data_IF_022700487789
#
_entry.id   IF_022700487789
#
_cell.length_a   1.000
_cell.length_b   1.000
_cell.length_c   1.000
_cell.angle_alpha   90.00
_cell.angle_beta   90.00
_cell.angle_gamma   90.00
#
_symmetry.space_group_name_H-M   'P 1'
#
loop_
_entity.id
_entity.type
_entity.pdbx_description
1 polymer ?
#
# COMPACT_ATOMS: atom_id res chain seq x y z
N UNK A 1 27.42 -23.73 15.67
CA UNK A 1 27.03 -24.06 14.24
C UNK A 1 27.26 -22.89 13.83
N UNK A 2 29.07 -23.16 13.00
CA UNK A 2 28.83 -21.74 11.94
C UNK A 2 28.57 -22.16 10.54
N UNK A 3 27.28 -21.30 10.13
CA UNK A 3 26.93 -21.14 9.07
C UNK A 3 28.25 -21.03 7.60
N UNK A 4 28.10 -22.04 7.11
CA UNK A 4 29.19 -21.28 5.96
C UNK A 4 28.40 -20.31 4.91
N UNK A 5 29.52 -20.01 4.07
CA UNK A 5 28.90 -18.33 3.15
C UNK A 5 27.67 -19.13 2.32
N UNK A 6 27.41 -20.16 2.11
CA UNK A 6 26.68 -20.61 0.27
C UNK A 6 25.54 -20.81 1.90
N UNK A 7 25.31 -21.64 2.79
CA UNK A 7 24.04 -21.53 3.53
C UNK A 7 23.82 -19.85 4.34
N UNK A 8 24.51 -18.98 4.63
CA UNK A 8 23.88 -17.94 5.02
C UNK A 8 23.53 -17.02 3.58
N UNK A 9 23.97 -17.07 2.33
CA UNK A 9 23.19 -16.77 0.59
C UNK A 9 22.02 -17.01 0.88
N UNK A 10 21.94 -18.49 0.81
CA UNK A 10 20.48 -19.29 0.57
C UNK A 10 19.74 -18.81 1.28
N UNK A 11 19.50 -18.75 2.64
CA UNK A 11 19.05 -17.97 3.72
C UNK A 11 18.59 -16.42 3.44
N UNK A 12 19.66 -15.83 2.83
CA UNK A 12 18.93 -14.58 2.23
C UNK A 12 17.93 -14.50 1.38
N UNK A 13 18.53 -15.40 -0.05
CA UNK A 13 17.45 -15.56 -0.65
C UNK A 13 16.34 -16.21 -0.24
N UNK A 14 15.84 -16.85 0.74
CA UNK A 14 14.71 -17.14 0.99
C UNK A 14 14.01 -15.83 1.61
N UNK A 15 14.31 -14.80 2.03
CA UNK A 15 13.57 -13.64 2.95
C UNK A 15 13.43 -12.77 1.86
N UNK A 16 13.86 -13.11 0.66
CA UNK A 16 13.71 -11.80 -0.54
C UNK A 16 12.38 -12.14 -1.10
N UNK A 17 11.19 -11.13 -0.94
CA UNK A 17 10.18 -11.02 -1.85
C UNK A 17 10.47 -11.70 -3.15
N UNK A 18 9.70 -11.59 -4.15
CA UNK A 18 9.29 -12.00 -5.48
C UNK A 18 10.07 -11.17 -6.46
N UNK A 19 9.63 -9.98 -6.17
CA UNK A 19 10.14 -8.60 -7.10
C UNK A 19 11.72 -8.42 -6.86
N UNK A 20 12.78 -8.30 -5.47
CA UNK A 20 13.75 -8.18 -4.98
C UNK A 20 14.21 -9.79 -5.47
N UNK A 21 13.69 -10.63 -5.61
CA UNK A 21 14.58 -12.00 -6.51
C UNK A 21 14.49 -12.27 -7.51
N UNK A 22 13.29 -12.00 -8.00
CA UNK A 22 13.48 -11.54 -10.01
C UNK A 22 14.70 -10.31 -10.25
N UNK A 23 14.81 -9.19 -9.45
CA UNK A 23 15.89 -8.03 -9.53
C UNK A 23 16.98 -8.63 -9.92
N UNK A 24 17.26 -9.15 -8.60
CA UNK A 24 18.74 -10.39 -8.35
C UNK A 24 19.37 -11.18 -9.17
N UNK A 25 17.73 -12.31 -9.71
CA UNK A 25 18.07 -13.28 -10.80
C UNK A 25 19.15 -12.47 -11.91
N UNK A 26 17.83 -11.14 -12.32
CA UNK A 26 18.32 -10.05 -13.99
C UNK A 26 19.51 -9.74 -13.60
N UNK A 27 19.85 -9.32 -12.31
CA UNK A 27 21.46 -8.56 -12.28
C UNK A 27 22.70 -9.96 -12.38
N UNK A 28 22.29 -11.57 -12.44
CA UNK A 28 23.04 -12.29 -11.98
C UNK A 28 23.36 -12.95 -13.36
N UNK A 29 22.13 -12.58 -13.94
CA UNK A 29 22.21 -12.87 -15.82
C UNK A 29 23.41 -11.91 -16.33
N UNK A 30 23.24 -10.80 -16.36
CA UNK A 30 23.93 -9.60 -16.92
C UNK A 30 25.32 -9.91 -16.65
N UNK A 31 25.84 -10.18 -15.62
CA UNK A 31 27.19 -10.80 -14.61
C UNK A 31 27.47 -11.67 -14.92
N UNK A 32 27.51 -12.81 -14.95
CA UNK A 32 27.64 -14.40 -15.37
C UNK A 32 26.95 -15.17 -16.62
N UNK A 33 28.16 -14.86 -17.60
CA UNK A 33 27.97 -15.24 -19.00
C UNK A 33 27.16 -16.48 -19.58
N UNK A 34 27.32 -17.43 -18.08
CA UNK A 34 27.14 -18.74 -18.14
C UNK A 34 25.42 -19.07 -17.90
N UNK A 35 24.56 -18.14 -17.42
CA UNK A 35 23.36 -18.15 -17.26
C UNK A 35 22.47 -17.17 -18.55
N UNK A 36 21.58 -18.10 -19.20
CA UNK A 36 21.21 -18.00 -19.38
C UNK A 36 19.19 -17.82 -19.83
N UNK A 37 18.55 -16.88 -20.08
CA UNK A 37 17.02 -16.96 -20.56
C UNK A 37 16.98 -17.92 -21.47
N UNK A 38 15.52 -18.86 -20.51
CA UNK A 38 14.83 -19.81 -21.93
C UNK A 38 14.71 -19.22 -22.45
N UNK A 39 14.70 -19.08 -24.09
CA UNK A 39 14.41 -18.66 -25.38
C UNK A 39 12.31 -18.76 -25.47
N UNK A 40 12.06 -19.92 -24.88
CA UNK A 40 10.54 -20.14 -25.31
C UNK A 40 9.41 -19.35 -24.33
N UNK A 41 10.57 -18.25 -23.53
CA UNK A 41 9.71 -17.63 -22.75
C UNK A 41 9.50 -15.86 -23.69
N UNK A 42 10.46 -15.59 -24.95
CA UNK A 42 10.38 -14.41 -25.73
C UNK A 42 8.86 -14.41 -25.91
N UNK A 43 7.97 -15.30 -26.24
CA UNK A 43 6.72 -14.95 -27.23
C UNK A 43 5.47 -13.82 -25.63
N UNK A 44 5.90 -14.21 -24.46
CA UNK A 44 5.14 -13.59 -23.46
C UNK A 44 5.95 -11.98 -22.52
N UNK A 45 7.09 -11.90 -22.91
CA UNK A 45 7.87 -10.58 -22.53
C UNK A 45 8.96 -10.28 -23.38
N UNK A 46 8.25 -9.38 -24.71
CA UNK A 46 9.08 -7.96 -24.83
C UNK A 46 8.06 -7.28 -23.28
N UNK A 47 8.06 -7.60 -22.14
CA UNK A 47 8.62 -6.86 -21.01
C UNK A 47 9.47 -5.63 -21.39
N UNK A 48 9.33 -4.69 -22.09
CA UNK A 48 10.28 -3.62 -22.71
C UNK A 48 10.53 -2.98 -20.90
N UNK A 49 11.78 -3.09 -20.62
CA UNK A 49 12.56 -2.51 -19.02
C UNK A 49 12.03 -1.46 -19.03
N UNK A 50 11.03 -0.37 -20.21
CA UNK A 50 10.68 0.92 -20.40
C UNK A 50 8.73 0.40 -19.82
N UNK A 51 8.47 -0.91 -19.45
CA UNK A 51 6.82 -1.04 -18.96
C UNK A 51 7.27 -0.78 -17.40
N UNK A 52 8.38 -1.55 -16.56
CA UNK A 52 8.55 -1.11 -15.09
C UNK A 52 8.72 0.45 -14.47
N UNK A 53 8.89 1.14 -15.42
CA UNK A 53 8.68 2.49 -15.76
C UNK A 53 7.84 2.83 -16.34
N UNK A 54 6.23 2.06 -15.80
CA UNK A 54 5.52 2.39 -16.06
C UNK A 54 5.29 3.73 -15.09
N UNK A 55 5.47 5.05 -15.74
CA UNK A 55 4.76 6.09 -15.37
C UNK A 55 3.22 5.91 -15.37
N UNK A 56 3.46 4.93 -13.56
CA UNK A 56 2.51 5.02 -12.68
C UNK A 56 2.90 6.68 -12.42
N UNK A 57 1.79 7.63 -13.06
CA UNK A 57 1.25 8.74 -13.19
C UNK A 57 1.65 8.86 -11.71
N UNK A 58 1.89 9.37 -11.01
CA UNK A 58 2.76 9.39 -9.39
C UNK A 58 1.68 9.67 -8.73
N UNK A 59 0.69 8.76 -8.56
CA UNK A 59 -0.79 9.22 -8.16
C UNK A 59 0.12 10.32 -6.65
N UNK A 60 -0.46 11.43 -6.68
CA UNK A 60 -0.35 12.38 -5.93
C UNK A 60 -0.76 11.81 -4.40
N UNK A 61 0.60 11.63 -3.39
CA UNK A 61 0.25 11.38 -2.51
C UNK A 61 -0.96 11.95 -1.44
N UNK A 62 -1.61 11.23 -0.56
CA UNK A 62 -2.82 12.61 0.48
C UNK A 62 -2.31 13.79 0.51
N UNK A 63 -0.94 14.40 0.63
CA UNK A 63 -0.33 14.93 1.55
C UNK A 63 -0.15 16.16 0.10
N UNK A 64 0.45 15.57 -0.91
CA UNK A 64 0.80 16.27 -2.33
C UNK A 64 -1.13 17.18 -2.24
N UNK A 65 -1.67 16.14 -2.36
CA UNK A 65 -3.36 16.35 -3.10
C UNK A 65 -3.55 17.61 -2.36
N UNK A 66 -3.86 17.55 -1.06
CA UNK A 66 -4.26 18.66 0.04
C UNK A 66 -3.78 19.58 0.02
N UNK A 67 -2.48 19.92 -0.13
CA UNK A 67 -1.48 21.02 0.04
C UNK A 67 -1.91 21.48 -1.60
N UNK A 68 -2.19 21.00 -2.49
CA UNK A 68 -2.66 21.32 -3.78
C UNK A 68 -3.96 22.17 -3.76
N UNK A 69 -4.77 21.63 -2.96
CA UNK A 69 -5.95 22.01 -2.93
C UNK A 69 -6.45 23.04 -2.36
N UNK A 70 -5.24 23.56 -1.20
CA UNK A 70 -5.25 24.93 -0.38
C UNK A 70 -4.92 25.83 -1.11
N UNK A 71 -3.99 25.91 -2.42
CA UNK A 71 -3.87 26.83 -3.51
C UNK A 71 -4.54 27.36 -4.11
N UNK A 72 -5.97 26.66 -4.27
CA UNK A 72 -7.41 26.63 -4.75
C UNK A 72 -8.37 27.59 -3.73
N UNK A 73 -8.03 27.92 -2.37
CA UNK A 73 -8.06 28.60 -1.19
C UNK A 73 -7.46 29.79 -1.17
N UNK A 74 -8.34 30.91 -1.18
CA UNK A 74 -7.51 32.22 -1.09
C UNK A 74 -7.99 32.72 0.44
N UNK A 75 -6.47 31.69 0.68
CA UNK A 75 -5.77 31.87 2.98
C UNK A 75 -4.99 32.82 2.61
N UNK A 76 -5.35 33.95 4.17
CA UNK A 76 -4.29 34.93 4.28
C UNK A 76 -2.66 33.32 5.02
N UNK A 77 -1.67 34.52 4.78
CA UNK A 77 -0.71 33.38 5.14
C UNK A 77 -0.91 32.53 6.36
N UNK A 78 -0.98 33.19 7.63
CA UNK A 78 -1.43 32.95 8.79
C UNK A 78 -1.52 31.08 8.36
N UNK A 79 -3.13 31.24 8.04
CA UNK A 79 -4.34 30.14 7.78
C UNK A 79 -3.69 29.07 7.19
N UNK A 80 -2.67 29.58 6.28
CA UNK A 80 -1.90 28.53 5.44
C UNK A 80 -0.79 27.79 5.80
N UNK A 81 0.04 29.16 6.47
CA UNK A 81 1.04 27.88 7.37
C UNK A 81 0.38 27.48 8.54
N UNK A 82 -1.10 27.59 9.19
CA UNK A 82 -1.14 26.46 10.28
C UNK A 82 -2.24 25.28 9.20
N UNK A 83 -2.21 25.35 8.33
CA UNK A 83 -3.01 24.42 7.61
C UNK A 83 -2.07 23.93 7.49
N UNK A 84 -0.83 24.11 6.29
CA UNK A 84 0.16 23.09 6.47
C UNK A 84 0.57 22.43 7.63
N UNK A 85 0.92 22.89 8.57
CA UNK A 85 1.41 22.49 9.89
C UNK A 85 0.22 21.22 10.52
N UNK A 86 -1.04 21.70 10.10
CA UNK A 86 -2.44 20.61 10.05
C UNK A 86 -1.92 19.26 9.35
N UNK A 87 -1.52 19.30 7.62
CA UNK A 87 -1.79 18.15 7.03
C UNK A 87 -0.45 17.60 7.56
N UNK A 88 0.55 18.05 7.88
CA UNK A 88 1.98 17.50 8.43
C UNK A 88 1.74 16.58 9.65
N UNK A 89 0.45 16.45 10.62
CA UNK A 89 0.05 15.77 11.49
C UNK A 89 -1.15 15.12 11.28
N UNK A 90 -1.68 14.94 9.80
CA UNK A 90 -2.40 13.94 9.07
C UNK A 90 -1.75 12.67 8.69
N UNK A 91 -1.99 11.26 8.74
CA UNK A 91 -1.85 10.38 8.86
C UNK A 91 -2.58 9.73 7.42
N UNK A 92 -1.82 8.70 6.82
CA UNK A 92 -2.42 8.37 5.78
C UNK A 92 -3.33 7.79 5.42
N UNK A 93 -4.54 7.11 6.53
CA UNK A 93 -5.62 7.04 6.74
C UNK A 93 -6.91 8.51 6.31
N UNK A 94 -5.89 9.29 7.08
CA UNK A 94 -6.58 10.66 6.92
C UNK A 94 -6.82 11.33 8.41
N UNK A 95 -6.29 10.52 9.59
CA UNK A 95 -6.65 10.45 10.77
C UNK A 95 -5.43 12.16 11.26
N UNK A 96 -5.64 13.03 12.30
CA UNK A 96 -5.27 13.61 12.87
C UNK A 96 -4.95 12.95 14.36
N UNK A 97 -3.05 12.64 13.75
CA UNK A 97 -2.46 11.64 14.78
C UNK A 97 -2.38 13.08 16.18
N UNK A 98 -1.87 14.22 16.04
CA UNK A 98 -1.42 14.80 17.00
C UNK A 98 -2.70 15.74 17.76
N UNK A 99 -2.32 15.80 18.89
CA UNK A 99 -3.57 16.73 19.33
C UNK A 99 -3.49 18.20 19.25
N UNK A 100 -4.66 19.08 19.43
CA UNK A 100 -4.91 20.16 19.49
C UNK A 100 -3.61 21.07 20.38
N UNK A 101 -3.32 20.42 21.63
CA UNK A 101 -2.36 20.99 22.04
C UNK A 101 -1.24 20.41 21.96
N UNK A 102 -0.69 19.42 21.33
CA UNK A 102 1.08 19.27 20.71
C UNK A 102 1.03 19.88 19.35
N UNK A 103 -0.04 20.29 18.62
CA UNK A 103 0.62 21.42 17.58
C UNK A 103 0.80 22.68 18.16
N UNK A 104 -0.05 23.15 18.99
CA UNK A 104 0.09 24.60 19.87
C UNK A 104 2.37 24.63 19.65
N UNK A 105 2.62 23.37 20.89
CA UNK A 105 3.38 23.22 21.35
C UNK A 105 4.71 23.27 19.68
N UNK A 106 4.59 22.38 18.89
CA UNK A 106 5.16 22.01 17.88
C UNK A 106 5.30 23.16 16.75
N UNK A 107 4.39 24.21 17.28
CA UNK A 107 4.34 25.58 16.49
C UNK A 107 5.17 26.69 17.43
N UNK A 108 5.54 26.36 18.18
CA UNK A 108 6.54 27.05 19.28
C UNK A 108 5.40 27.85 20.21
N UNK A 109 4.24 27.69 20.11
CA UNK A 109 3.27 28.71 20.34
C UNK A 109 2.99 29.72 19.47
N UNK A 110 3.65 29.51 18.43
CA UNK A 110 3.15 30.60 17.37
C UNK A 110 1.42 30.96 17.14
N UNK A 111 1.00 29.67 17.20
CA UNK A 111 -0.23 29.15 16.76
C UNK A 111 -1.31 28.76 18.01
N UNK A 112 -2.06 29.44 18.47
CA UNK A 112 -3.21 29.09 19.55
C UNK A 112 -4.19 27.85 19.10
N UNK A 113 -4.20 26.97 20.33
CA UNK A 113 -5.40 25.99 20.28
C UNK A 113 -6.69 25.73 19.07
N UNK A 114 -7.11 27.28 19.66
CA UNK A 114 -8.04 28.21 18.88
C UNK A 114 -8.08 28.39 17.63
N UNK A 115 -7.08 28.61 17.38
CA UNK A 115 -7.29 29.12 15.90
C UNK A 115 -6.70 27.69 15.20
N UNK A 116 -5.66 27.04 15.00
CA UNK A 116 -5.63 25.49 15.18
C UNK A 116 -7.11 25.40 14.60
N UNK A 117 -8.07 24.83 15.62
CA UNK A 117 -9.25 24.53 15.65
C UNK A 117 -9.60 25.15 14.67
N UNK A 118 -9.81 26.43 14.83
CA UNK A 118 -10.65 27.15 13.41
C UNK A 118 -10.37 27.16 11.94
N UNK A 119 -9.03 26.85 11.90
CA UNK A 119 -8.80 26.16 10.45
C UNK A 119 -8.89 24.80 10.02
N UNK A 120 -8.68 24.16 11.04
CA UNK A 120 -9.29 22.58 11.12
C UNK A 120 -10.13 22.10 10.19
N UNK A 121 -11.54 22.93 11.18
CA UNK A 121 -13.23 22.98 10.69
C UNK A 121 -13.45 23.65 9.42
N UNK A 122 -12.76 25.17 9.24
CA UNK A 122 -13.01 25.79 8.57
C UNK A 122 -12.64 25.34 6.85
N UNK A 123 -11.04 25.28 6.98
CA UNK A 123 -10.50 24.85 5.88
C UNK A 123 -10.08 23.28 5.48
N UNK A 124 -9.32 22.45 6.14
CA UNK A 124 -9.21 20.96 6.40
C UNK A 124 -10.15 19.94 5.87
N UNK A 125 -11.43 20.12 6.94
CA UNK A 125 -12.24 19.50 7.26
C UNK A 125 -13.23 19.74 5.65
N UNK A 126 -12.88 20.63 4.96
CA UNK A 126 -13.77 21.10 3.37
C UNK A 126 -12.56 20.28 2.60
N UNK A 127 -11.45 19.77 2.35
CA UNK A 127 -10.73 19.53 1.53
C UNK A 127 -11.12 17.97 0.81
N UNK A 128 -11.03 17.46 0.04
CA UNK A 128 -11.43 16.22 -0.61
C UNK A 128 -10.23 15.32 -0.80
N UNK A 129 -10.26 14.06 -0.10
CA UNK A 129 -11.82 13.64 0.32
C UNK A 129 -11.85 14.08 1.46
N UNK A 130 -13.61 14.01 1.28
CA UNK A 130 -14.45 14.02 3.14
C UNK A 130 -14.15 13.31 4.00
N UNK A 131 -13.72 13.56 5.16
CA UNK A 131 -13.75 13.02 6.41
C UNK A 131 -12.25 13.18 6.61
N UNK A 132 -11.44 13.81 6.09
CA UNK A 132 -9.73 14.06 6.49
C UNK A 132 -9.64 15.01 7.73
N UNK A 133 -8.84 14.85 8.77
CA UNK A 133 -8.71 15.78 9.53
C UNK A 133 -9.73 15.82 11.01
N UNK A 134 -10.23 14.65 11.26
CA UNK A 134 -11.01 13.60 12.02
C UNK A 134 -10.27 13.27 13.40
N UNK A 135 -10.84 13.30 14.23
CA UNK A 135 -9.85 12.80 15.99
C UNK A 135 -10.39 11.66 16.32
N UNK A 136 -11.55 11.64 15.81
CA UNK A 136 -12.80 10.09 15.79
C UNK A 136 -13.07 9.88 14.11
N UNK A 137 -13.44 8.32 14.63
CA UNK A 137 -14.82 7.99 13.48
C UNK A 137 -15.67 8.56 13.44
N UNK A 138 -16.44 8.65 14.55
CA UNK A 138 -17.49 9.61 14.40
C UNK A 138 -17.34 11.28 13.88
N UNK A 139 -16.30 11.58 14.13
CA UNK A 139 -16.12 12.92 13.32
C UNK A 139 -16.16 12.59 12.07
N UNK A 140 -15.17 11.47 11.09
CA UNK A 140 -14.95 11.26 10.40
C UNK A 140 -16.44 11.28 9.54
N UNK A 141 -17.36 10.41 10.13
CA UNK A 141 -18.45 10.10 9.64
C UNK A 141 -19.48 11.34 9.53
N UNK A 142 -19.38 12.44 10.39
CA UNK A 142 -20.07 13.49 10.42
C UNK A 142 -19.55 14.75 9.32
N UNK A 143 -18.49 14.65 9.49
CA UNK A 143 -17.09 15.47 8.15
C UNK A 143 -18.14 15.11 6.94
N UNK A 144 -18.08 13.95 6.41
CA UNK A 144 -18.72 13.45 5.38
C UNK A 144 -19.87 13.46 5.22
N UNK A 145 -20.87 13.51 5.91
CA UNK A 145 -22.52 13.84 6.47
C UNK A 145 -22.71 15.06 5.86
N UNK A 146 -21.96 15.81 6.56
CA UNK A 146 -22.41 17.22 6.32
C UNK A 146 -21.64 17.97 4.82
N UNK A 147 -20.61 17.32 4.47
CA UNK A 147 -19.91 17.86 3.22
C UNK A 147 -20.94 16.95 1.83
N UNK A 148 -21.60 15.76 2.04
CA UNK A 148 -22.13 15.43 1.09
C UNK A 148 -23.59 16.30 0.70
N UNK A 149 -23.66 17.09 -0.51
CA UNK A 149 -25.12 17.63 -0.68
C UNK A 149 -26.07 16.83 -1.01
N UNK A 150 -25.43 15.61 -2.07
CA UNK A 150 -26.86 14.72 -1.94
C UNK A 150 -28.12 14.69 -0.37
N UNK A 151 -27.75 14.74 0.59
CA UNK A 151 -28.30 14.63 1.75
C UNK A 151 -28.96 15.66 2.61
N UNK A 152 -30.30 15.81 2.47
CA UNK A 152 -31.38 16.34 3.02
C UNK A 152 -31.01 17.12 4.02
N UNK A 153 -30.88 18.42 4.12
CA UNK A 153 -30.98 19.35 5.97
C UNK A 153 -31.13 18.36 7.09
N UNK A 154 -32.53 18.30 6.36
CA UNK A 154 -33.86 17.48 7.80
C UNK A 154 -32.79 15.72 8.08
N UNK A 155 -32.25 15.12 7.36
CA UNK A 155 -31.62 13.92 7.27
C UNK A 155 -29.98 13.66 8.08
N UNK A 156 -29.70 14.65 7.80
CA UNK A 156 -27.78 15.66 8.38
C UNK A 156 -28.44 15.26 9.64
N UNK A 157 -29.43 16.59 10.24
CA UNK A 157 -29.34 16.53 11.79
C UNK A 157 -29.95 15.28 12.04
N UNK A 158 -30.91 14.70 11.81
CA UNK A 158 -30.94 12.92 12.23
C UNK A 158 -29.98 12.37 12.28
N UNK A 159 -28.69 12.01 11.09
CA UNK A 159 -27.45 11.42 11.33
C UNK A 159 -26.77 12.17 12.37
N UNK A 160 -26.58 13.15 12.84
CA UNK A 160 -25.45 13.93 13.87
C UNK A 160 -26.43 13.45 14.95
N UNK A 161 -27.26 13.69 15.09
CA UNK A 161 -28.16 13.35 16.67
C UNK A 161 -27.97 11.78 16.87
N UNK A 162 -28.07 10.73 15.69
CA UNK A 162 -27.58 9.54 15.70
C UNK A 162 -26.13 9.63 16.44
N UNK A 163 -25.27 10.26 15.96
CA UNK A 163 -23.60 9.84 16.47
C UNK A 163 -23.26 10.92 17.26
N UNK A 164 -24.26 11.53 18.28
CA UNK A 164 -23.87 12.36 19.35
C UNK A 164 -24.39 10.96 20.44
N UNK A 165 -25.31 10.58 20.33
CA UNK A 165 -25.46 9.82 21.13
C UNK A 165 -24.32 8.41 21.26
N UNK A 166 -23.64 8.19 22.87
CA UNK A 166 -22.62 7.64 23.84
C UNK A 166 -22.56 6.31 23.53
N UNK A 167 -24.24 5.70 23.62
CA UNK A 167 -24.27 4.24 23.40
C UNK A 167 -24.90 3.60 21.98
N UNK A 168 -23.60 3.76 21.21
CA UNK A 168 -24.38 3.23 19.61
C UNK A 168 -24.58 2.12 19.83
N UNK A 169 -24.17 0.98 20.44
CA UNK A 169 -24.34 -0.43 21.15
C UNK A 169 -26.20 -0.72 21.10
N UNK A 170 -26.95 0.13 21.82
CA UNK A 170 -28.18 0.37 22.07
C UNK A 170 -28.97 1.03 20.84
N UNK A 171 -29.03 0.48 19.53
CA UNK A 171 -29.65 1.22 18.15
C UNK A 171 -31.16 0.31 18.48
N UNK A 172 -32.13 -0.47 19.73
CA UNK A 172 -33.10 -0.11 19.55
C UNK A 172 -33.60 1.12 20.34
N UNK A 173 -32.70 1.67 21.37
CA UNK A 173 -33.29 2.45 22.29
C UNK A 173 -32.88 3.67 21.24
N UNK A 174 -32.12 3.98 20.28
CA UNK A 174 -32.02 4.97 19.15
C UNK A 174 -32.86 4.95 18.57
N UNK A 175 -33.05 4.32 17.73
CA UNK A 175 -34.31 3.79 16.99
C UNK A 175 -35.91 4.23 17.75
N UNK A 176 -35.92 4.05 19.06
CA UNK A 176 -36.73 4.82 19.69
C UNK A 176 -37.09 6.03 19.99
N UNK A 177 -36.00 6.85 20.48
CA UNK A 177 -35.75 8.07 20.68
C UNK A 177 -35.88 8.94 19.10
N UNK A 178 -35.64 8.48 18.36
CA UNK A 178 -35.65 8.91 16.98
C UNK A 178 -37.14 8.94 16.37
N UNK A 179 -37.97 8.16 16.74
CA UNK A 179 -39.59 8.20 16.74
C UNK A 179 -40.31 8.72 17.19
N UNK A 180 -39.99 9.36 18.20
CA UNK A 180 -40.14 9.76 19.39
C UNK A 180 -40.26 11.80 19.08
N UNK A 181 -38.62 11.94 18.14
CA UNK A 181 -38.70 13.03 17.67
C UNK A 181 -39.37 13.01 16.40
N UNK A 182 -40.18 12.72 15.89
CA UNK A 182 -40.88 12.75 14.95
C UNK A 182 -40.65 12.02 13.26
N UNK A 183 -39.30 11.70 13.58
CA UNK A 183 -38.76 10.58 12.43
C UNK A 183 -39.45 9.38 11.98
N UNK A 184 -39.50 9.05 10.58
CA UNK A 184 -39.87 7.95 10.63
C UNK A 184 -39.39 6.62 10.46
N UNK A 185 -39.84 5.38 10.64
CA UNK A 185 -38.88 4.15 10.22
C UNK A 185 -37.76 4.07 9.38
N UNK A 186 -38.74 5.01 7.83
CA UNK A 186 -37.91 4.64 7.15
C UNK A 186 -36.38 5.93 7.11
N UNK A 187 -36.93 7.01 7.68
CA UNK A 187 -35.75 7.85 7.54
C UNK A 187 -34.59 7.61 8.94
N UNK A 188 -34.92 6.74 9.61
CA UNK A 188 -34.24 6.08 10.37
C UNK A 188 -33.12 4.50 9.71
N UNK A 189 -33.65 4.38 8.92
CA UNK A 189 -33.17 3.39 8.33
C UNK A 189 -32.02 3.88 7.13
N UNK A 190 -32.85 4.88 6.18
CA UNK A 190 -31.32 5.63 5.37
C UNK A 190 -30.48 5.97 6.01
N UNK A 191 -30.74 6.81 7.53
CA UNK A 191 -29.66 7.24 8.02
C UNK A 191 -28.68 6.53 8.32
N UNK A 192 -28.61 5.08 8.89
CA UNK A 192 -27.89 4.15 9.30
C UNK A 192 -26.95 3.50 7.84
N UNK A 193 -28.19 3.41 6.49
CA UNK A 193 -27.55 3.22 5.21
C UNK A 193 -26.53 4.04 4.88
N UNK A 194 -26.78 5.31 5.33
CA UNK A 194 -25.44 6.57 4.60
C UNK A 194 -24.51 6.57 5.50
N UNK A 195 -24.51 5.80 7.14
CA UNK A 195 -23.50 6.02 7.86
C UNK A 195 -22.70 5.10 7.09
N UNK A 196 -23.49 4.02 6.99
CA UNK A 196 -22.34 2.65 6.38
C UNK A 196 -21.89 2.85 5.42
N UNK A 197 -22.23 3.46 4.55
CA UNK A 197 -21.38 3.85 3.20
C UNK A 197 -20.17 4.84 3.50
N UNK A 198 -20.07 5.54 4.69
CA UNK A 198 -19.24 6.28 4.92
C UNK A 198 -17.78 5.72 4.95
N UNK A 199 -16.96 5.74 4.22
CA UNK A 199 -15.44 5.66 4.70
C UNK A 199 -14.72 5.82 5.60
N UNK A 200 -14.40 4.81 6.70
CA UNK A 200 -13.35 5.36 7.75
C UNK A 200 -12.54 6.02 7.69
N UNK A 201 -11.39 5.61 6.94
CA UNK A 201 -10.39 5.22 6.19
C UNK A 201 -9.76 6.26 4.81
N UNK A 202 -10.25 7.35 4.57
CA UNK A 202 -10.55 8.43 3.24
C UNK A 202 -9.28 8.43 2.43
N UNK A 203 -8.28 8.57 3.09
CA UNK A 203 -6.55 8.75 2.78
C UNK A 203 -6.26 7.95 2.35
N UNK A 204 -6.18 6.58 2.75
CA UNK A 204 -5.82 5.53 2.04
C UNK A 204 -6.19 4.80 0.43
N UNK A 205 -7.38 5.38 -0.28
CA UNK A 205 -7.50 5.96 -1.27
C UNK A 205 -6.14 6.66 -2.15
N UNK A 206 -5.31 6.83 -1.23
CA UNK A 206 -4.24 7.79 -2.16
C UNK A 206 -2.95 7.37 -1.57
N UNK A 207 -2.64 6.23 -1.06
CA UNK A 207 -1.43 5.32 -0.80
C UNK A 207 -1.35 4.15 -1.93
N UNK A 208 0.02 4.48 -2.50
CA UNK A 208 0.32 3.34 -3.21
C UNK A 208 0.31 1.96 -2.71
N UNK A 209 -0.46 1.47 -3.45
CA UNK A 209 -0.89 -0.27 -3.01
C UNK A 209 0.56 -0.89 -3.56
N UNK A 210 1.42 -1.10 -3.15
CA UNK A 210 2.14 -2.21 -3.36
C UNK A 210 1.53 -3.04 -4.16
N UNK A 211 1.93 -3.24 -5.55
CA UNK A 211 1.19 -4.36 -5.99
C UNK A 211 1.91 -5.88 -5.76
N UNK A 212 1.89 -6.80 -4.92
CA UNK A 212 2.49 -7.79 -4.29
C UNK A 212 1.94 -8.65 -5.51
N UNK A 213 2.47 -9.36 -6.12
CA UNK A 213 2.16 -11.03 -6.95
C UNK A 213 2.72 -11.62 -5.32
N UNK A 214 1.84 -12.98 -6.05
CA UNK A 214 1.25 -14.27 -5.32
C UNK A 214 2.61 -15.02 -5.81
N UNK A 215 3.22 -15.87 -4.78
CA UNK A 215 4.52 -16.71 -5.27
C UNK A 215 3.63 -18.28 -5.71
N UNK A 216 2.29 -17.70 -4.62
CA UNK A 216 1.47 -19.52 -5.53
C UNK A 216 0.16 -19.56 -5.53
N UNK A 217 -0.42 -20.00 -6.42
CA UNK A 217 -1.70 -20.18 -6.89
C UNK A 217 -2.43 -21.30 -6.19
N UNK A 218 -3.41 -21.22 -5.58
CA UNK A 218 -4.12 -22.68 -4.86
C UNK A 218 -5.50 -22.66 -5.71
N UNK A 219 -5.65 -23.79 -6.10
CA UNK A 219 -6.58 -24.31 -7.18
C UNK A 219 -7.85 -24.88 -6.10
N UNK A 220 -8.49 -24.90 -6.48
CA UNK A 220 -9.66 -25.81 -5.68
C UNK A 220 -10.60 -26.52 -6.32
N UNK A 221 -10.82 -27.71 -6.52
CA UNK A 221 -11.15 -28.50 -7.38
C UNK A 221 -12.23 -29.54 -6.30
N UNK A 222 -13.51 -28.97 -6.06
CA UNK A 222 -14.49 -29.90 -5.25
C UNK A 222 -13.87 -30.98 -4.43
N UNK A 223 -12.85 -31.06 -4.03
CA UNK A 223 -12.50 -31.84 -2.73
C UNK A 223 -10.73 -31.97 -3.04
N UNK A 224 -10.20 -31.51 -3.52
CA UNK A 224 -8.80 -31.65 -4.32
C UNK A 224 -7.92 -29.90 -4.47
N UNK A 225 -6.78 -30.04 -3.54
CA UNK A 225 -6.13 -28.64 -3.43
C UNK A 225 -4.96 -28.88 -4.22
N UNK A 226 -5.21 -28.23 -5.34
CA UNK A 226 -3.61 -27.96 -5.68
C UNK A 226 -3.24 -26.90 -6.27
N UNK A 227 -1.87 -26.71 -5.34
CA UNK A 227 -0.98 -26.10 -4.27
C UNK A 227 0.36 -26.03 -6.19
N UNK A 228 -0.07 -24.97 -6.86
CA UNK A 228 1.43 -24.37 -8.15
C UNK A 228 1.89 -23.32 -7.52
N UNK A 229 3.36 -23.56 -8.21
CA UNK A 229 4.26 -22.10 -8.20
C UNK A 229 3.32 -20.91 -9.06
N UNK A 230 2.90 -19.89 -8.98
CA UNK A 230 2.99 -18.75 -9.86
C UNK A 230 4.38 -18.73 -10.75
N UNK A 231 3.88 -19.32 -11.80
CA UNK A 231 4.96 -18.66 -13.08
C UNK A 231 4.99 -17.65 -14.23
N UNK A 232 3.80 -16.90 -14.05
CA UNK A 232 3.62 -15.79 -14.39
C UNK A 232 5.09 -15.00 -13.76
N UNK A 233 5.57 -14.44 -14.80
CA UNK A 233 6.95 -12.99 -14.81
C UNK A 233 7.88 -13.67 -14.39
N UNK A 234 7.64 -15.06 -13.83
CA UNK A 234 8.87 -15.55 -12.94
C UNK A 234 10.04 -15.79 -14.40
N UNK A 235 11.23 -15.09 -14.04
CA UNK A 235 12.57 -15.54 -15.37
C UNK A 235 12.63 -17.17 -15.35
N UNK A 236 12.86 -18.26 -16.23
CA UNK A 236 12.98 -19.02 -16.10
C UNK A 236 14.74 -19.16 -16.17
N UNK A 237 15.64 -19.75 -15.87
CA UNK A 237 16.76 -19.30 -16.33
C UNK A 237 17.46 -20.87 -16.43
N UNK A 238 18.76 -20.93 -17.06
CA UNK A 238 19.31 -21.99 -17.38
C UNK A 238 20.54 -21.63 -17.65
N UNK A 239 21.14 -22.98 -17.38
CA UNK A 239 22.71 -22.80 -17.32
C UNK A 239 23.18 -23.17 -18.63
N UNK A 240 23.96 -21.91 -19.64
CA UNK A 240 24.81 -22.68 -20.97
C UNK A 240 25.52 -23.46 -20.74
N UNK A 241 24.96 -24.78 -20.81
CA UNK A 241 25.79 -26.19 -20.70
C UNK A 241 27.06 -25.95 -22.44
N UNK A 242 26.93 -25.58 -23.45
CA UNK A 242 27.46 -25.63 -24.79
C UNK A 242 29.08 -24.73 -23.71
N UNK A 243 28.87 -23.48 -23.58
CA UNK A 243 29.66 -22.76 -22.99
C UNK A 243 30.28 -23.38 -22.09
N UNK A 244 29.79 -23.47 -20.88
CA UNK A 244 30.57 -24.23 -19.93
C UNK A 244 31.63 -25.46 -20.32
N UNK A 245 30.70 -26.30 -21.41
CA UNK A 245 31.74 -27.74 -21.71
C UNK A 245 32.72 -27.10 -22.70
N UNK A 246 32.51 -25.82 -23.42
CA UNK A 246 33.83 -25.25 -24.34
C UNK A 246 34.72 -24.72 -23.32
N UNK A 247 34.26 -24.04 -22.27
CA UNK A 247 35.48 -23.48 -21.51
C UNK A 247 36.37 -24.45 -20.89
N UNK A 248 35.39 -25.33 -20.38
CA UNK A 248 35.78 -26.48 -19.57
C UNK A 248 37.24 -27.40 -20.09
N UNK A 249 36.71 -27.51 -21.53
CA UNK A 249 37.58 -28.07 -22.52
C UNK A 249 39.24 -26.99 -22.60
N UNK A 250 38.71 -26.19 -22.43
CA UNK A 250 39.91 -24.74 -22.37
C UNK A 250 41.22 -25.21 -21.26
N UNK A 251 40.24 -24.74 -20.26
CA UNK A 251 40.65 -24.85 -18.76
C UNK A 251 41.69 -25.96 -18.26
N UNK A 252 41.36 -27.10 -19.28
CA UNK A 252 42.34 -28.27 -19.18
C UNK A 252 44.00 -28.07 -19.72
N UNK A 253 43.68 -26.60 -20.05
CA UNK A 253 45.08 -26.48 -20.91
C UNK A 253 45.53 -25.04 -19.98
N UNK A 254 44.70 -24.41 -19.04
CA UNK A 254 45.44 -23.44 -18.77
C UNK A 254 43.97 -22.77 -17.42
N UNK A 255 44.39 -22.96 -16.26
CA UNK A 255 43.98 -22.98 -15.09
C UNK A 255 43.34 -21.17 -15.14
N UNK A 256 41.78 -21.17 -15.42
CA UNK A 256 41.42 -19.67 -14.42
C UNK A 256 40.44 -19.95 -13.77
N UNK A 257 41.11 -19.92 -12.64
CA UNK A 257 40.10 -19.56 -11.18
C UNK A 257 39.03 -18.93 -11.08
N UNK A 258 39.02 -17.68 -11.51
CA UNK A 258 37.82 -17.01 -11.98
C UNK A 258 36.47 -17.18 -13.00
N UNK A 259 36.79 -17.82 -13.91
CA UNK A 259 35.60 -18.58 -14.78
C UNK A 259 34.92 -19.86 -13.79
N UNK A 260 35.69 -21.04 -13.57
CA UNK A 260 35.66 -21.48 -12.26
C UNK A 260 34.41 -21.64 -11.37
N UNK A 261 34.93 -19.98 -10.51
CA UNK A 261 33.90 -19.62 -9.55
C UNK A 261 32.95 -19.15 -10.05
N UNK A 262 32.91 -18.20 -11.49
CA UNK A 262 31.69 -18.18 -12.21
C UNK A 262 30.49 -19.40 -12.34
N UNK A 263 31.03 -20.46 -13.07
CA UNK A 263 30.16 -21.56 -13.13
C UNK A 263 29.76 -22.31 -12.26
N UNK A 264 30.63 -22.13 -11.07
CA UNK A 264 30.18 -22.88 -9.87
C UNK A 264 28.78 -21.70 -8.97
N UNK A 265 29.26 -20.44 -9.21
CA UNK A 265 27.93 -19.35 -8.89
C UNK A 265 26.73 -19.41 -9.83
N UNK A 266 26.97 -19.89 -10.96
CA UNK A 266 25.64 -20.02 -11.60
C UNK A 266 25.09 -21.56 -11.37
N UNK A 267 25.89 -22.28 -10.88
CA UNK A 267 25.03 -23.61 -10.44
C UNK A 267 24.28 -23.46 -8.73
N UNK A 268 25.13 -22.67 -8.45
CA UNK A 268 24.85 -22.56 -6.48
C UNK A 268 23.11 -21.49 -7.01
N UNK A 269 22.90 -20.87 -7.63
CA UNK A 269 21.98 -19.93 -8.06
C UNK A 269 21.01 -20.54 -8.66
N UNK A 270 20.97 -21.70 -9.49
CA UNK A 270 19.99 -22.57 -9.94
C UNK A 270 19.43 -23.24 -9.20
N UNK A 271 20.54 -24.31 -8.43
CA UNK A 271 20.40 -25.13 -7.08
C UNK A 271 19.31 -24.17 -6.52
N UNK A 272 19.90 -23.14 -5.73
CA UNK A 272 19.11 -22.11 -4.82
C UNK A 272 17.86 -21.33 -5.03
N UNK A 273 17.27 -21.36 -5.75
CA UNK A 273 16.45 -21.05 -6.33
C UNK A 273 15.18 -22.20 -6.21
N UNK A 274 15.59 -23.27 -7.48
CA UNK A 274 14.55 -24.25 -6.96
C UNK A 274 14.42 -24.83 -5.70
N UNK A 275 15.45 -25.00 -4.69
CA UNK A 275 15.36 -24.80 -3.15
C UNK A 275 14.17 -24.38 -2.52
N UNK A 276 14.31 -22.77 -2.89
CA UNK A 276 13.14 -21.65 -2.24
C UNK A 276 11.86 -22.39 -2.79
N UNK A 277 12.05 -22.45 -4.14
CA UNK A 277 10.32 -22.61 -4.71
C UNK A 277 9.84 -23.85 -4.31
N UNK A 278 10.74 -24.84 -3.81
CA UNK A 278 10.58 -26.17 -3.18
C UNK A 278 10.26 -25.90 -1.46
N UNK A 279 10.91 -25.18 -0.61
CA UNK A 279 10.76 -24.92 0.25
C UNK A 279 8.72 -24.33 0.60
N UNK A 280 8.96 -22.90 -0.38
CA UNK A 280 7.35 -22.58 -0.31
C UNK A 280 6.40 -23.13 -0.59
N UNK A 281 6.61 -23.90 -1.50
CA UNK A 281 5.19 -24.99 -1.67
C UNK A 281 4.87 -26.16 -0.53
N UNK A 282 6.26 -26.32 0.25
CA UNK A 282 5.64 -27.32 1.81
C UNK A 282 5.08 -26.21 2.65
#
# INVERSE_FOLDING_TARGET
LKLTPSLKKSIDLLQLSRFELIKKIEKEIIENPFLKKDEEDYDLAEFNHNDFDFDIESKLTLRETLIKQLDEFHLNKKDLEISKLIIGCIDESGELIESLDDMEEISKYFFSKNEINIVLINVIQKLSPYGIGYRSHKECIKIQILNNNKISKKNKSLIISILSNEKLDEIEQIKKSVLENGFSEKDFKYAIDEIKACDLSPGLNFTKTEFIEADLKINIKKDDLNVSFNNESFPIIELDEELVDNVKKELKFKKNDQLLQKINDAKWLLSSVKKRNDTVKK
#
